data_IF_148705191398
#
_entry.id   IF_148705191398
#
_cell.length_a   1.000
_cell.length_b   1.000
_cell.length_c   1.000
_cell.angle_alpha   90.00
_cell.angle_beta   90.00
_cell.angle_gamma   90.00
#
_symmetry.space_group_name_H-M   'P 1'
#
loop_
_entity.id
_entity.type
_entity.pdbx_description
1 polymer ?
#
# COMPACT_ATOMS: atom_id res chain seq x y z
N UNK A 1 -31.97 -45.15 21.71
CA UNK A 1 -30.30 -45.22 21.56
C UNK A 1 -29.70 -44.14 20.89
N UNK A 2 -29.01 -43.17 20.86
CA UNK A 2 -28.66 -42.20 19.97
C UNK A 2 -26.76 -43.03 20.30
N UNK A 3 -26.34 -43.48 19.10
CA UNK A 3 -24.83 -43.75 19.53
C UNK A 3 -24.29 -42.84 19.50
N UNK A 4 -22.91 -42.73 20.56
CA UNK A 4 -22.08 -41.34 20.38
C UNK A 4 -21.33 -41.03 19.84
N UNK A 5 -21.77 -40.16 19.03
CA UNK A 5 -20.90 -39.81 17.43
C UNK A 5 -19.28 -39.36 18.18
N UNK A 6 -18.68 -40.12 17.41
CA UNK A 6 -16.96 -40.32 17.51
C UNK A 6 -16.93 -38.71 16.98
N UNK A 7 -16.79 -38.00 17.44
CA UNK A 7 -16.60 -36.54 16.72
C UNK A 7 -14.69 -36.46 16.26
N UNK A 8 -13.79 -37.30 16.70
CA UNK A 8 -12.53 -37.08 16.55
C UNK A 8 -12.01 -37.33 14.79
N UNK A 9 -13.07 -37.95 13.70
CA UNK A 9 -12.62 -37.74 12.49
C UNK A 9 -13.08 -36.57 11.52
N UNK A 10 -13.87 -35.83 12.35
CA UNK A 10 -14.44 -34.22 12.00
C UNK A 10 -13.90 -33.35 12.75
N UNK A 11 -13.06 -33.49 13.92
CA UNK A 11 -12.38 -32.59 14.40
C UNK A 11 -11.16 -32.38 13.69
N UNK A 12 -9.94 -33.84 13.35
CA UNK A 12 -8.92 -34.18 12.52
C UNK A 12 -9.69 -33.48 11.15
N UNK A 13 -10.52 -33.29 10.47
CA UNK A 13 -11.01 -32.72 9.17
C UNK A 13 -10.58 -31.74 9.39
N UNK A 14 -11.85 -30.86 10.63
CA UNK A 14 -11.04 -29.51 10.50
C UNK A 14 -9.97 -28.48 10.57
N UNK A 15 -8.82 -29.34 11.65
CA UNK A 15 -7.93 -28.81 11.68
C UNK A 15 -7.20 -29.01 10.51
N UNK A 16 -7.37 -30.09 9.94
CA UNK A 16 -6.48 -30.21 8.19
C UNK A 16 -7.29 -28.99 7.64
N UNK A 17 -8.33 -28.55 7.46
CA UNK A 17 -8.82 -27.70 6.21
C UNK A 17 -8.67 -26.39 6.83
N UNK A 18 -8.24 -26.30 8.02
CA UNK A 18 -8.12 -24.99 8.83
C UNK A 18 -6.91 -24.12 8.35
N UNK A 19 -5.80 -24.66 7.75
CA UNK A 19 -5.02 -23.95 7.21
C UNK A 19 -5.11 -23.79 6.14
N UNK A 20 -5.40 -24.62 5.67
CA UNK A 20 -5.78 -24.59 3.95
C UNK A 20 -6.83 -23.44 3.55
N UNK A 21 -7.86 -23.19 4.25
CA UNK A 21 -9.00 -21.84 4.47
C UNK A 21 -8.18 -20.56 4.81
N UNK A 22 -7.35 -21.06 5.79
CA UNK A 22 -6.50 -19.55 6.12
C UNK A 22 -5.48 -19.00 4.68
N UNK A 23 -4.69 -19.85 4.21
CA UNK A 23 -4.23 -19.50 3.15
C UNK A 23 -4.83 -18.91 1.62
N UNK A 24 -6.12 -19.22 1.61
CA UNK A 24 -7.35 -18.75 0.41
C UNK A 24 -7.57 -17.66 0.76
N UNK A 25 -7.36 -17.30 2.03
CA UNK A 25 -7.89 -15.78 2.32
C UNK A 25 -7.13 -14.82 2.01
N UNK A 26 -5.95 -15.28 2.74
CA UNK A 26 -4.45 -14.80 2.27
C UNK A 26 -3.96 -13.92 0.90
N UNK A 27 -4.36 -15.05 -0.23
CA UNK A 27 -4.29 -15.08 -1.41
C UNK A 27 -5.29 -14.15 -1.79
N UNK A 28 -6.74 -14.07 -2.02
CA UNK A 28 -7.60 -13.14 -1.63
C UNK A 28 -7.66 -11.79 -1.17
N UNK A 29 -7.04 -11.67 -0.16
CA UNK A 29 -6.75 -10.42 0.42
C UNK A 29 -5.00 -10.14 -0.45
N UNK A 30 -4.23 -10.70 -0.87
CA UNK A 30 -3.13 -10.24 -1.70
C UNK A 30 -3.23 -9.72 -2.68
N UNK A 31 -4.30 -10.19 -3.94
CA UNK A 31 -5.23 -9.89 -4.84
C UNK A 31 -5.91 -8.48 -4.99
N UNK A 32 -6.53 -7.83 -3.63
CA UNK A 32 -7.33 -7.03 -3.19
C UNK A 32 -6.24 -5.74 -3.36
N UNK A 33 -5.58 -6.09 -2.43
CA UNK A 33 -4.52 -4.97 -2.19
C UNK A 33 -3.54 -5.12 -3.08
N UNK A 34 -3.08 -6.00 -4.05
CA UNK A 34 -2.59 -5.30 -5.46
C UNK A 34 -3.52 -4.52 -5.87
N UNK A 35 -4.75 -4.92 -6.38
CA UNK A 35 -5.70 -3.73 -7.09
C UNK A 35 -5.62 -2.35 -6.97
N UNK A 36 -5.48 -2.09 -5.27
CA UNK A 36 -5.43 -1.04 -4.72
C UNK A 36 -3.68 -0.54 -4.80
N UNK A 37 -2.74 -1.21 -4.80
CA UNK A 37 -0.96 -0.55 -5.21
C UNK A 37 -1.29 -0.36 -6.77
N UNK A 38 -1.10 -0.88 -7.30
CA UNK A 38 -1.97 -0.62 -8.83
C UNK A 38 -2.60 0.40 -9.14
N UNK A 39 -3.59 0.86 -8.30
CA UNK A 39 -4.10 2.27 -8.46
C UNK A 39 -3.72 3.03 -7.94
N UNK A 40 -3.41 3.37 -7.25
CA UNK A 40 -2.48 4.63 -6.24
C UNK A 40 -1.16 5.06 -6.93
N UNK A 41 -0.50 3.89 -7.20
CA UNK A 41 1.05 4.04 -7.89
C UNK A 41 0.39 4.71 -9.42
N UNK A 42 -0.29 4.57 -10.48
CA UNK A 42 -0.76 5.12 -11.05
C UNK A 42 -1.25 6.99 -10.89
N UNK A 43 -2.08 6.55 -9.54
CA UNK A 43 -2.23 8.24 -9.43
C UNK A 43 -1.39 8.98 -8.72
N UNK A 44 -0.45 8.22 -8.01
CA UNK A 44 0.81 9.40 -7.49
C UNK A 44 1.28 9.59 -8.27
N UNK A 45 1.90 9.19 -9.57
CA UNK A 45 2.71 8.88 -11.20
C UNK A 45 2.23 10.43 -11.47
N UNK A 46 0.48 10.36 -11.89
CA UNK A 46 0.06 11.01 -12.23
C UNK A 46 0.17 12.51 -11.94
N UNK A 47 -0.03 12.52 -10.02
CA UNK A 47 0.26 13.61 -9.59
C UNK A 47 1.13 14.42 -9.24
N UNK A 48 2.13 13.49 -9.30
CA UNK A 48 3.70 14.21 -9.27
C UNK A 48 3.88 14.58 -10.80
N UNK A 49 3.12 14.24 -11.89
CA UNK A 49 3.87 14.53 -13.30
C UNK A 49 3.42 16.63 -13.21
N UNK A 50 1.95 16.38 -12.75
CA UNK A 50 1.18 17.92 -12.85
C UNK A 50 2.10 19.01 -11.55
N UNK A 51 2.36 17.99 -10.06
CA UNK A 51 3.04 18.72 -9.50
C UNK A 51 4.15 19.15 -9.59
N UNK A 52 5.38 18.80 -10.12
CA UNK A 52 6.32 19.01 -11.30
C UNK A 52 6.25 20.44 -11.79
N UNK A 53 5.26 20.61 -12.55
CA UNK A 53 4.39 21.90 -13.23
C UNK A 53 4.64 22.39 -12.26
N UNK A 54 3.96 22.83 -11.55
CA UNK A 54 3.68 23.52 -10.35
C UNK A 54 5.23 24.25 -9.94
N UNK A 55 6.23 23.40 -9.05
CA UNK A 55 7.19 23.92 -9.01
C UNK A 55 8.10 24.79 -10.37
N UNK A 56 8.29 24.20 -11.40
CA UNK A 56 8.95 24.79 -12.14
C UNK A 56 8.69 26.13 -13.29
N UNK A 57 7.19 26.07 -13.38
CA UNK A 57 6.61 27.06 -13.99
C UNK A 57 6.05 28.41 -13.24
N UNK A 58 6.78 29.22 -13.55
CA UNK A 58 6.66 30.94 -12.47
C UNK A 58 5.03 31.25 -12.51
N UNK A 59 3.95 31.00 -13.79
CA UNK A 59 3.17 31.35 -13.80
C UNK A 59 1.87 30.43 -13.67
N UNK A 60 2.19 29.30 -13.20
CA UNK A 60 1.47 27.99 -12.51
C UNK A 60 0.64 29.03 -11.39
N UNK A 61 -0.70 28.50 -11.87
CA UNK A 61 -1.79 29.55 -10.41
C UNK A 61 -1.80 28.59 -9.14
N UNK A 62 -1.36 29.77 -8.34
CA UNK A 62 -1.25 29.03 -6.88
C UNK A 62 -2.20 28.24 -6.10
N UNK A 63 -3.28 28.16 -6.49
CA UNK A 63 -4.43 27.88 -6.35
C UNK A 63 -4.59 26.41 -6.50
N UNK A 64 -4.68 26.00 -7.65
CA UNK A 64 -3.97 24.87 -8.19
C UNK A 64 -2.92 24.33 -7.44
N UNK A 65 -1.73 24.78 -7.64
CA UNK A 65 -0.65 23.96 -6.62
C UNK A 65 -1.21 23.66 -5.37
N UNK A 66 -1.75 24.45 -4.70
CA UNK A 66 -1.94 24.07 -3.02
C UNK A 66 -3.04 22.98 -3.26
N UNK A 67 -4.14 22.85 -4.39
CA UNK A 67 -4.73 22.06 -4.50
C UNK A 67 -3.76 20.55 -4.85
N UNK A 68 -3.50 20.55 -5.70
CA UNK A 68 -2.15 19.40 -6.35
C UNK A 68 -1.84 18.80 -4.59
N UNK A 69 -1.20 19.62 -4.00
CA UNK A 69 -0.35 19.70 -2.60
C UNK A 69 -0.97 18.74 -2.02
N UNK A 70 -2.26 19.31 -1.38
CA UNK A 70 -2.86 18.83 -0.67
C UNK A 70 -3.85 17.02 -1.01
N UNK A 71 -3.84 17.11 -2.30
CA UNK A 71 -4.01 15.98 -3.15
C UNK A 71 -2.75 14.83 -2.84
N UNK A 72 -1.47 15.43 -3.64
CA UNK A 72 -0.08 14.57 -2.73
C UNK A 72 -0.59 14.03 -1.43
N UNK A 73 0.00 14.78 -0.54
CA UNK A 73 -0.41 14.74 1.05
C UNK A 73 -1.65 13.31 0.94
N UNK A 74 -2.72 13.90 0.37
CA UNK A 74 -3.71 12.47 0.94
C UNK A 74 -3.63 10.86 0.81
N UNK A 75 -2.72 11.15 -1.00
CA UNK A 75 -2.02 9.62 -1.50
C UNK A 75 -0.94 9.09 -1.01
N UNK A 76 0.09 10.17 -0.25
CA UNK A 76 1.02 9.74 0.86
C UNK A 76 0.42 8.92 1.96
N UNK A 77 -0.99 9.82 2.64
CA UNK A 77 -0.90 8.94 3.65
C UNK A 77 -2.03 7.76 3.16
N UNK A 78 -2.38 7.21 1.96
CA UNK A 78 -3.05 6.53 1.39
C UNK A 78 -2.13 5.30 1.60
N UNK A 79 -0.77 5.52 1.14
CA UNK A 79 0.31 4.78 0.49
C UNK A 79 0.99 4.23 1.67
N UNK A 80 0.99 5.05 2.99
CA UNK A 80 1.50 4.60 4.43
C UNK A 80 0.14 3.84 4.79
N UNK A 81 -0.85 3.50 4.61
CA UNK A 81 -1.67 2.97 5.26
C UNK A 81 -1.54 1.29 4.45
N UNK A 82 -1.64 1.64 3.29
CA UNK A 82 -1.52 0.18 2.33
C UNK A 82 -0.44 -0.23 2.50
N UNK A 83 0.77 -0.01 2.53
CA UNK A 83 1.80 -0.17 3.16
C UNK A 83 1.85 -0.94 4.50
N UNK A 84 1.18 -0.40 5.76
CA UNK A 84 1.30 -1.41 6.57
C UNK A 84 0.40 -2.85 6.33
N UNK A 85 -1.02 -2.73 5.13
CA UNK A 85 -1.36 -3.65 5.09
C UNK A 85 -0.47 -4.22 4.42
N UNK A 86 0.00 -4.19 3.15
CA UNK A 86 1.50 -5.25 2.94
C UNK A 86 2.38 -5.87 3.55
N UNK A 87 2.76 -5.31 4.81
CA UNK A 87 3.49 -5.42 5.62
C UNK A 87 3.12 -6.67 6.72
N UNK A 88 1.56 -6.45 6.64
CA UNK A 88 0.70 -7.45 7.63
C UNK A 88 0.68 -8.26 7.22
N UNK A 89 0.20 -8.49 5.60
CA UNK A 89 0.11 -9.51 4.77
C UNK A 89 1.51 -10.16 4.30
N UNK A 90 2.29 -9.95 4.63
CA UNK A 90 4.00 -10.94 4.36
C UNK A 90 4.05 -11.37 6.21
N UNK A 91 3.89 -10.48 6.85
CA UNK A 91 3.99 -11.51 8.48
C UNK A 91 2.82 -12.77 8.02
N UNK A 92 1.82 -12.43 7.52
CA UNK A 92 0.77 -13.48 7.67
C UNK A 92 0.57 -14.33 6.85
N UNK A 93 1.63 -14.12 5.58
CA UNK A 93 2.32 -15.00 4.64
C UNK A 93 3.39 -15.92 5.54
N UNK A 94 3.85 -15.42 6.10
CA UNK A 94 5.21 -16.08 6.77
C UNK A 94 4.65 -17.03 7.80
N UNK A 95 3.51 -16.31 8.29
CA UNK A 95 3.03 -17.37 9.42
C UNK A 95 2.02 -18.16 9.17
N UNK A 96 1.80 -18.56 7.61
CA UNK A 96 1.29 -19.48 7.05
C UNK A 96 1.87 -21.24 7.21
N UNK A 97 1.09 -22.20 7.66
CA UNK A 97 1.71 -23.32 7.84
C UNK A 97 1.55 -24.15 6.71
N UNK A 98 1.08 -24.11 5.27
CA UNK A 98 0.72 -24.27 4.27
C UNK A 98 1.36 -22.91 3.20
N UNK A 99 2.01 -24.09 2.03
CA UNK A 99 3.02 -23.08 1.23
C UNK A 99 2.08 -24.12 0.09
N UNK A 100 1.73 -23.35 -0.89
CA UNK A 100 1.24 -23.87 -2.58
C UNK A 100 2.09 -23.34 -3.45
N UNK A 101 1.90 -23.79 -4.43
CA UNK A 101 3.39 -23.29 -5.67
C UNK A 101 3.73 -22.06 -5.58
N UNK A 102 2.07 -21.34 -5.80
CA UNK A 102 2.32 -20.07 -6.31
C UNK A 102 2.96 -18.94 -4.99
N UNK A 103 3.04 -19.14 -3.79
CA UNK A 103 3.89 -18.92 -2.40
C UNK A 103 4.85 -18.18 -2.87
N UNK A 104 5.67 -18.66 -2.92
CA UNK A 104 7.14 -17.81 -3.10
C UNK A 104 6.97 -16.62 -4.60
N UNK A 105 6.00 -16.24 -5.19
CA UNK A 105 5.89 -15.60 -6.06
C UNK A 105 4.99 -14.48 -5.56
N UNK A 106 3.91 -14.94 -4.78
CA UNK A 106 3.06 -13.60 -4.20
C UNK A 106 4.30 -13.10 -3.02
N UNK A 107 4.78 -13.60 -2.27
CA UNK A 107 5.97 -12.95 -1.54
C UNK A 107 6.47 -12.77 -1.74
N UNK A 108 7.09 -12.73 -2.77
CA UNK A 108 8.08 -12.01 -3.94
C UNK A 108 7.01 -10.55 -4.25
N UNK A 109 6.06 -10.58 -5.05
CA UNK A 109 5.21 -9.59 -5.29
C UNK A 109 4.96 -8.92 -4.23
N UNK A 110 4.41 -9.41 -2.94
CA UNK A 110 4.26 -8.30 -1.81
C UNK A 110 5.70 -6.98 -1.14
N UNK A 111 6.60 -8.09 -1.14
CA UNK A 111 7.90 -8.01 -1.40
C UNK A 111 7.93 -6.06 -2.30
N UNK A 112 7.64 -6.70 -3.53
CA UNK A 112 7.81 -5.91 -4.31
C UNK A 112 6.91 -4.20 -4.51
N UNK A 113 5.51 -4.44 -3.89
CA UNK A 113 4.61 -3.77 -3.56
C UNK A 113 5.13 -2.64 -2.26
N UNK A 114 5.49 -3.45 -1.00
CA UNK A 114 6.33 -2.52 0.10
C UNK A 114 7.36 -1.62 -0.81
N UNK A 115 8.12 -2.51 -1.54
CA UNK A 115 9.47 -1.43 -1.74
C UNK A 115 8.87 -0.36 -2.42
N UNK A 116 7.55 -0.55 -3.33
CA UNK A 116 7.21 0.48 -4.75
C UNK A 116 6.20 1.67 -3.59
N UNK A 117 5.94 1.42 -2.67
CA UNK A 117 5.20 2.13 -1.88
C UNK A 117 6.38 2.97 -1.11
N UNK A 118 7.01 2.62 -0.66
CA UNK A 118 8.36 3.36 0.49
C UNK A 118 9.05 4.26 -0.55
N UNK A 119 9.25 3.86 -1.53
CA UNK A 119 9.80 4.47 -2.71
C UNK A 119 8.95 6.13 -2.99
N UNK A 120 7.47 5.31 -3.29
CA UNK A 120 6.53 6.74 -3.77
C UNK A 120 6.54 7.82 -2.46
N UNK A 121 6.42 7.47 -1.62
CA UNK A 121 6.38 8.05 -0.32
C UNK A 121 7.62 8.74 -0.07
N UNK A 122 8.95 8.23 -0.01
CA UNK A 122 10.18 9.19 0.11
C UNK A 122 10.06 10.54 -1.14
N UNK A 123 9.86 9.69 -2.38
CA UNK A 123 9.98 11.09 -3.60
C UNK A 123 9.01 11.77 -3.31
N UNK A 124 7.74 11.91 -3.12
CA UNK A 124 6.48 12.78 -2.82
C UNK A 124 6.96 13.50 -1.79
N UNK A 125 7.09 13.24 -0.35
CA UNK A 125 7.63 13.69 0.80
C UNK A 125 8.72 14.65 0.48
N UNK A 126 9.83 14.35 -0.13
CA UNK A 126 10.73 14.95 -1.07
C UNK A 126 10.67 16.27 -1.60
N UNK A 127 10.03 15.94 -2.38
CA UNK A 127 8.87 17.13 -3.30
C UNK A 127 8.19 18.02 -2.35
N UNK A 128 7.80 17.59 -1.78
CA UNK A 128 6.59 18.42 -0.62
C UNK A 128 7.32 19.56 0.32
N UNK A 129 8.49 18.83 0.95
CA UNK A 129 9.59 19.88 1.55
C UNK A 129 10.43 20.59 0.85
N UNK A 130 10.47 20.52 -0.17
CA UNK A 130 11.27 21.26 -1.49
C UNK A 130 10.34 22.27 -1.39
N UNK A 131 9.09 22.13 -1.80
CA UNK A 131 7.88 23.29 -1.92
C UNK A 131 7.53 24.30 -0.54
N UNK A 132 7.63 23.39 0.78
CA UNK A 132 7.67 24.11 1.76
C UNK A 132 8.39 25.12 1.88
N UNK A 133 9.83 24.70 2.20
CA UNK A 133 11.48 25.17 2.21
C UNK A 133 10.98 26.97 1.37
N UNK A 134 10.65 26.41 -0.44
CA UNK A 134 10.32 27.86 -0.85
C UNK A 134 9.18 28.91 -0.66
N UNK A 135 8.26 28.12 -0.05
CA UNK A 135 7.21 28.99 0.20
C UNK A 135 7.46 29.83 1.69
N UNK A 136 8.50 29.53 2.50
CA UNK A 136 9.32 30.29 3.86
C UNK A 136 9.97 31.40 3.22
N UNK A 137 11.21 31.11 2.36
CA UNK A 137 11.71 31.92 2.17
C UNK A 137 11.47 32.67 0.88
N UNK A 138 10.32 32.69 -0.11
CA UNK A 138 9.56 33.80 -0.54
C UNK A 138 8.26 34.56 0.47
N UNK A 139 7.83 34.16 1.68
CA UNK A 139 7.85 34.82 2.71
C UNK A 139 8.50 35.99 3.35
N UNK A 140 9.94 35.79 3.44
CA UNK A 140 11.10 36.33 4.31
C UNK A 140 11.55 37.20 3.18
N UNK A 141 11.58 37.14 1.49
CA UNK A 141 12.01 38.18 0.63
C UNK A 141 10.73 39.13 0.96
N UNK A 142 9.51 39.09 0.95
CA UNK A 142 9.03 40.37 0.52
C UNK A 142 7.91 40.54 2.79
N UNK A 143 9.11 40.55 2.99
CA UNK A 143 8.68 41.14 4.71
C UNK A 143 9.54 42.31 5.33
#
# INVERSE_FOLDING_TARGET
MGKPLNLNPLLRLRDYCKPLVKYDKWWDETAIVREKFDQLMREIKHLLLHYQYCFEEPRYPRRVCKKLRRRLEAHVKGAQKLLARVEELIREGEDLNVRRRNFGHLMWRLAWMRDGLLKAIEETSKLMTKDEARETEGVIAQG
#
